data_IF_814897223305
#
_entry.id   IF_814897223305
#
_cell.length_a   1.000
_cell.length_b   1.000
_cell.length_c   1.000
_cell.angle_alpha   90.00
_cell.angle_beta   90.00
_cell.angle_gamma   90.00
#
_symmetry.space_group_name_H-M   'P 1'
#
loop_
_entity.id
_entity.type
_entity.pdbx_description
1 polymer ?
#
# COMPACT_ATOMS: atom_id res chain seq x y z
N UNK A 1 -25.69 4.83 -6.19
CA UNK A 1 -25.95 3.15 -6.49
C UNK A 1 -25.89 2.57 -4.68
N UNK A 2 -26.81 2.28 -4.93
CA UNK A 2 -26.90 1.68 -2.76
C UNK A 2 -26.03 0.70 -2.84
N UNK A 3 -25.36 0.76 -1.72
CA UNK A 3 -24.61 -0.24 -1.35
C UNK A 3 -25.47 -1.26 -0.19
N UNK A 4 -25.86 -2.47 -1.25
CA UNK A 4 -26.35 -3.41 -0.23
C UNK A 4 -26.11 -3.59 1.06
N UNK A 5 -26.95 -3.92 2.17
CA UNK A 5 -26.14 -4.32 3.30
C UNK A 5 -25.79 -5.32 3.45
N UNK A 6 -24.60 -5.46 3.80
CA UNK A 6 -23.79 -6.89 4.08
C UNK A 6 -24.20 -7.79 5.15
N UNK A 7 -24.42 -8.88 4.75
CA UNK A 7 -24.45 -9.99 5.72
C UNK A 7 -23.48 -10.20 6.94
N UNK A 8 -23.96 -9.57 7.83
CA UNK A 8 -22.97 -9.10 9.32
C UNK A 8 -21.91 -9.92 9.56
N UNK A 9 -20.80 -10.08 9.54
CA UNK A 9 -19.77 -10.72 10.31
C UNK A 9 -19.46 -9.64 11.33
N UNK A 10 -19.53 -10.38 12.48
CA UNK A 10 -19.22 -9.83 14.13
C UNK A 10 -18.13 -9.11 13.73
N UNK A 11 -17.94 -7.76 14.15
CA UNK A 11 -16.68 -6.40 14.52
C UNK A 11 -16.21 -6.61 15.56
N UNK A 12 -15.16 -6.74 15.92
CA UNK A 12 -14.60 -6.21 16.99
C UNK A 12 -14.73 -4.60 17.46
N UNK A 13 -14.94 -4.21 18.58
CA UNK A 13 -15.37 -3.07 18.76
C UNK A 13 -14.56 -2.11 20.17
N UNK A 14 -14.92 -1.32 20.80
CA UNK A 14 -14.37 -0.73 21.71
C UNK A 14 -15.81 0.34 22.31
N UNK A 15 -16.07 -0.05 23.51
CA UNK A 15 -17.29 1.36 23.87
C UNK A 15 -16.89 1.78 25.41
N UNK A 16 -16.94 2.98 25.50
CA UNK A 16 -16.99 3.65 26.99
C UNK A 16 -18.08 4.19 27.39
N UNK A 17 -18.29 3.92 29.30
CA UNK A 17 -19.43 4.19 29.95
C UNK A 17 -18.76 5.04 31.17
N UNK A 18 -20.30 5.29 31.68
CA UNK A 18 -19.62 5.95 33.06
C UNK A 18 -19.39 5.01 34.20
N UNK A 19 -18.80 5.26 35.44
CA UNK A 19 -17.96 4.18 36.01
C UNK A 19 -19.33 3.89 36.72
N UNK A 20 -20.38 3.64 36.26
CA UNK A 20 -21.82 2.52 36.86
C UNK A 20 -21.99 1.84 35.56
N UNK A 21 -21.18 1.91 34.71
CA UNK A 21 -21.32 0.74 33.65
C UNK A 21 -22.44 1.25 32.79
N UNK A 22 -22.84 2.67 32.84
CA UNK A 22 -24.10 3.12 31.96
C UNK A 22 -24.00 4.07 30.75
N UNK A 23 -24.42 3.84 29.98
CA UNK A 23 -24.67 5.10 28.60
C UNK A 23 -25.78 5.62 28.77
N UNK A 24 -25.89 6.79 28.45
CA UNK A 24 -27.21 7.86 28.33
C UNK A 24 -27.41 8.18 27.05
N UNK A 25 -27.72 7.14 25.97
CA UNK A 25 -28.64 7.81 24.54
C UNK A 25 -29.70 8.51 24.71
N UNK A 26 -29.39 9.60 24.32
CA UNK A 26 -30.36 10.34 24.10
C UNK A 26 -31.25 10.91 25.46
N UNK A 27 -30.81 11.15 26.44
CA UNK A 27 -31.16 10.89 27.70
C UNK A 27 -31.43 10.12 28.45
N UNK A 28 -31.85 8.50 28.01
CA UNK A 28 -32.04 7.55 28.31
C UNK A 28 -31.24 6.78 28.79
N UNK A 29 -31.21 6.80 30.33
CA UNK A 29 -29.72 5.77 31.03
C UNK A 29 -30.29 4.02 30.64
N UNK A 30 -29.26 3.57 29.98
CA UNK A 30 -28.66 1.90 29.36
C UNK A 30 -28.19 1.38 30.52
N UNK A 31 -28.53 0.24 31.64
CA UNK A 31 -27.61 -0.03 32.27
C UNK A 31 -26.82 -1.34 31.36
N UNK A 32 -25.10 -1.29 31.15
CA UNK A 32 -24.32 -2.63 30.66
C UNK A 32 -24.45 -3.63 31.75
N UNK A 33 -24.07 -5.02 31.74
CA UNK A 33 -22.78 -5.69 32.31
C UNK A 33 -22.20 -6.11 31.83
N UNK A 34 -20.78 -6.56 32.03
CA UNK A 34 -19.63 -7.36 31.33
C UNK A 34 -20.19 -8.77 31.53
N UNK A 35 -20.03 -9.46 30.11
CA UNK A 35 -20.58 -10.52 29.64
C UNK A 35 -21.50 -10.67 29.52
N UNK A 36 -22.56 -9.65 29.29
CA UNK A 36 -23.93 -10.00 28.35
C UNK A 36 -23.82 -9.55 27.22
N UNK A 37 -24.83 -9.96 26.19
CA UNK A 37 -25.27 -9.58 24.85
C UNK A 37 -26.59 -9.16 24.91
N UNK A 38 -26.70 -7.75 24.12
CA UNK A 38 -27.72 -6.82 24.09
C UNK A 38 -28.40 -6.86 22.72
N UNK A 39 -29.56 -7.24 22.72
CA UNK A 39 -30.33 -7.01 21.41
C UNK A 39 -31.30 -5.39 20.87
N UNK A 40 -31.55 -4.83 19.96
CA UNK A 40 -32.16 -3.60 19.62
C UNK A 40 -33.55 -3.87 19.86
N UNK A 41 -34.39 -5.28 19.75
CA UNK A 41 -35.44 -5.84 19.54
C UNK A 41 -35.89 -5.43 18.09
N UNK A 42 -34.97 -5.72 16.96
CA UNK A 42 -35.25 -5.24 15.39
C UNK A 42 -35.49 -4.14 15.11
N UNK A 43 -34.63 -2.85 16.05
CA UNK A 43 -35.38 -1.16 15.71
C UNK A 43 -34.03 -1.37 14.31
N UNK A 44 -34.22 0.18 14.09
CA UNK A 44 -33.54 0.21 12.81
C UNK A 44 -32.34 0.51 13.42
N UNK A 45 -30.64 1.08 12.09
CA UNK A 45 -29.74 1.03 13.17
C UNK A 45 -29.38 1.92 11.80
N UNK A 46 -29.26 3.07 13.10
CA UNK A 46 -28.82 4.50 11.80
C UNK A 46 -27.65 5.06 12.97
N UNK A 47 -26.43 5.58 12.33
CA UNK A 47 -25.58 5.71 13.18
C UNK A 47 -26.18 7.13 13.73
N UNK A 48 -26.09 7.52 15.13
CA UNK A 48 -26.69 8.64 16.16
C UNK A 48 -28.22 8.71 15.94
N UNK A 49 -28.50 7.25 15.81
CA UNK A 49 -30.28 7.06 16.13
C UNK A 49 -30.50 6.70 17.29
N UNK A 50 -31.68 6.89 17.43
CA UNK A 50 -32.62 6.21 18.72
C UNK A 50 -32.86 3.99 18.44
N UNK A 51 -31.92 3.51 19.76
CA UNK A 51 -32.16 2.54 20.10
C UNK A 51 -31.13 1.88 19.26
N UNK A 52 -30.10 1.90 18.81
CA UNK A 52 -28.72 1.22 18.23
C UNK A 52 -27.81 1.36 18.91
N UNK A 53 -26.86 0.41 19.50
CA UNK A 53 -25.51 0.32 20.01
C UNK A 53 -24.36 0.85 19.70
N UNK A 54 -24.27 2.30 20.20
CA UNK A 54 -22.72 2.80 19.84
C UNK A 54 -21.68 2.14 20.47
N UNK A 55 -20.09 1.68 19.08
CA UNK A 55 -19.24 1.65 20.15
C UNK A 55 -17.95 1.94 18.45
N UNK A 56 -16.69 1.99 18.54
CA UNK A 56 -16.12 2.37 18.25
C UNK A 56 -14.61 1.28 17.59
N UNK A 57 -14.50 1.53 16.55
CA UNK A 57 -13.52 0.30 16.30
C UNK A 57 -12.14 0.72 16.77
N UNK A 58 -11.59 2.17 16.63
CA UNK A 58 -10.38 2.49 17.07
C UNK A 58 -10.87 3.04 18.70
N UNK A 59 -9.50 2.60 19.28
CA UNK A 59 -9.99 1.94 20.99
C UNK A 59 -9.72 3.64 21.47
N UNK A 60 -8.73 4.89 21.15
CA UNK A 60 -9.15 6.10 21.65
C UNK A 60 -9.50 6.96 21.45
N UNK A 61 -10.44 6.78 20.37
CA UNK A 61 -12.27 7.41 19.81
C UNK A 61 -13.04 7.26 21.04
N UNK A 62 -12.68 6.25 22.12
CA UNK A 62 -13.80 6.33 23.04
C UNK A 62 -13.57 7.41 23.72
N UNK A 63 -12.53 8.05 24.30
CA UNK A 63 -11.83 8.92 24.96
C UNK A 63 -12.47 10.16 24.72
N UNK A 64 -13.37 10.29 23.26
CA UNK A 64 -13.45 11.75 22.92
C UNK A 64 -14.92 11.48 23.82
N UNK A 65 -15.61 10.88 24.03
CA UNK A 65 -17.03 10.01 24.48
C UNK A 65 -16.94 10.24 25.81
N UNK A 66 -16.37 9.28 26.75
CA UNK A 66 -15.81 9.28 27.80
C UNK A 66 -14.41 9.38 28.48
N UNK A 67 -14.12 10.55 28.76
CA UNK A 67 -12.68 10.68 29.19
C UNK A 67 -11.95 9.41 30.25
N UNK A 68 -10.47 9.45 29.88
CA UNK A 68 -10.12 8.27 30.44
C UNK A 68 -9.83 8.05 32.00
N UNK A 69 -10.14 9.37 32.92
CA UNK A 69 -10.00 9.18 34.19
C UNK A 69 -11.40 8.94 34.77
N UNK A 70 -13.23 9.22 33.92
CA UNK A 70 -14.08 9.49 34.14
C UNK A 70 -15.14 8.35 33.93
N UNK A 71 -14.04 7.62 32.94
CA UNK A 71 -15.30 6.61 32.35
C UNK A 71 -14.34 4.75 32.29
N UNK A 72 -15.47 4.09 32.46
CA UNK A 72 -14.96 2.86 31.93
C UNK A 72 -15.15 2.34 30.69
N UNK A 73 -13.87 1.46 30.27
CA UNK A 73 -13.91 0.98 28.82
C UNK A 73 -13.92 -0.76 28.61
N UNK A 74 -14.83 -1.34 28.13
CA UNK A 74 -14.56 -2.41 27.61
C UNK A 74 -14.29 -3.06 26.29
N UNK A 75 -14.16 -3.96 25.69
CA UNK A 75 -13.96 -4.70 24.54
C UNK A 75 -15.40 -5.32 24.41
N UNK A 76 -15.90 -4.81 22.93
CA UNK A 76 -17.25 -5.41 22.51
C UNK A 76 -16.86 -5.99 21.14
N UNK A 77 -17.85 -6.84 20.82
CA UNK A 77 -18.20 -7.51 19.81
C UNK A 77 -19.72 -7.09 18.95
N UNK A 78 -19.59 -6.12 18.29
CA UNK A 78 -21.18 -5.60 17.38
C UNK A 78 -21.27 -6.59 16.41
N UNK A 79 -22.80 -6.89 16.53
CA UNK A 79 -22.98 -7.54 15.27
C UNK A 79 -24.39 -7.27 14.99
N UNK A 80 -25.22 -8.17 13.98
CA UNK A 80 -26.59 -7.54 13.35
C UNK A 80 -26.18 -6.52 12.35
N UNK A 81 -27.37 -5.79 11.79
CA UNK A 81 -27.25 -4.68 11.21
C UNK A 81 -25.93 -3.95 11.88
N UNK A 82 -25.25 -3.48 11.35
CA UNK A 82 -23.80 -2.55 11.39
C UNK A 82 -24.26 -1.09 10.44
N UNK A 83 -24.27 -0.13 10.65
CA UNK A 83 -24.03 1.49 10.41
C UNK A 83 -22.93 2.11 11.11
N UNK A 84 -21.81 2.42 9.88
CA UNK A 84 -20.59 3.24 9.36
C UNK A 84 -20.55 4.19 9.19
N UNK A 85 -20.24 5.27 9.41
CA UNK A 85 -20.50 6.90 8.25
C UNK A 85 -19.15 6.71 7.35
N UNK A 86 -18.93 7.86 6.70
CA UNK A 86 -17.95 8.29 5.78
C UNK A 86 -17.02 8.22 5.97
N UNK A 87 -15.79 7.65 4.71
CA UNK A 87 -14.65 7.15 4.95
C UNK A 87 -13.86 8.48 5.21
N UNK A 88 -12.83 8.49 6.50
CA UNK A 88 -12.40 9.70 6.68
C UNK A 88 -12.92 10.69 7.99
N UNK A 89 -14.22 9.75 8.53
CA UNK A 89 -14.65 10.44 9.34
C UNK A 89 -14.28 9.63 10.87
N UNK A 90 -14.81 10.16 11.93
CA UNK A 90 -14.52 8.96 13.23
C UNK A 90 -14.89 7.77 13.05
N UNK A 91 -14.13 6.61 14.15
CA UNK A 91 -14.55 5.05 13.90
C UNK A 91 -15.90 4.47 14.64
N UNK A 92 -16.56 5.25 15.01
CA UNK A 92 -18.24 5.01 15.66
C UNK A 92 -18.85 4.29 14.78
N UNK A 93 -19.36 3.06 15.62
CA UNK A 93 -20.28 2.60 14.71
C UNK A 93 -21.02 2.25 15.43
N UNK A 94 -22.76 1.80 14.61
CA UNK A 94 -24.09 1.60 15.12
C UNK A 94 -24.38 0.34 15.21
N UNK A 95 -25.02 -0.44 15.70
CA UNK A 95 -25.19 -2.09 15.44
C UNK A 95 -26.27 -2.33 16.21
N UNK A 96 -26.98 -3.55 15.85
CA UNK A 96 -28.30 -3.75 16.13
C UNK A 96 -27.91 -4.67 17.83
N UNK A 97 -26.65 -5.43 17.39
CA UNK A 97 -27.00 -6.43 18.73
C UNK A 97 -24.90 -5.75 19.24
N UNK A 98 -24.65 -5.54 20.87
CA UNK A 98 -23.39 -5.42 21.45
C UNK A 98 -23.59 -6.61 22.29
N UNK A 99 -22.82 -7.23 22.35
CA UNK A 99 -21.79 -7.90 23.06
C UNK A 99 -20.20 -6.70 24.09
N UNK A 100 -21.07 -7.46 25.34
CA UNK A 100 -19.66 -6.13 26.25
C UNK A 100 -18.89 -7.53 26.78
N UNK A 101 -17.46 -7.64 26.11
CA UNK A 101 -16.76 -9.16 26.54
C UNK A 101 -16.09 -8.60 27.46
N UNK A 102 -15.26 -8.17 27.63
CA UNK A 102 -13.93 -7.54 28.85
C UNK A 102 -13.96 -6.35 29.28
N UNK A 103 -13.97 -5.77 30.20
CA UNK A 103 -13.73 -4.89 31.13
C UNK A 103 -11.90 -4.83 30.18
N UNK A 104 -11.57 -3.48 30.30
CA UNK A 104 -10.12 -3.11 29.35
C UNK A 104 -9.47 -2.33 30.62
N UNK A 105 -8.35 -2.89 31.09
CA UNK A 105 -7.77 -1.83 31.93
C UNK A 105 -6.80 -0.95 31.11
N UNK A 106 -6.28 0.21 31.24
CA UNK A 106 -5.43 1.37 30.98
C UNK A 106 -4.85 0.84 29.67
N UNK A 107 -3.58 -0.15 30.03
CA UNK A 107 -2.12 -1.24 29.61
C UNK A 107 -3.35 -1.77 28.42
N UNK A 108 -4.14 -2.43 28.51
CA UNK A 108 -4.56 -3.13 27.82
C UNK A 108 -5.19 -2.64 26.61
N UNK A 109 -5.83 -1.22 27.14
CA UNK A 109 -6.50 -0.26 25.97
C UNK A 109 -5.58 0.09 25.20
N UNK A 110 -4.23 1.23 25.73
CA UNK A 110 -3.31 1.44 24.83
C UNK A 110 -2.39 0.38 23.93
N UNK A 111 -2.27 -0.45 24.59
CA UNK A 111 -1.76 -1.98 23.24
C UNK A 111 -2.56 -2.02 22.15
N UNK A 112 -4.33 -2.12 22.39
CA UNK A 112 -5.18 -2.49 21.07
C UNK A 112 -5.29 -1.21 20.56
N UNK A 113 -5.31 -0.11 20.95
CA UNK A 113 -4.98 1.55 20.05
C UNK A 113 -3.72 1.46 19.56
N UNK A 114 -2.87 1.08 19.75
CA UNK A 114 -1.43 0.99 19.22
C UNK A 114 -1.64 -0.60 17.94
N UNK A 115 -2.55 -1.39 18.34
CA UNK A 115 -1.95 -2.01 17.43
C UNK A 115 -3.07 -1.92 16.59
N UNK A 116 -4.31 -1.22 16.60
CA UNK A 116 -5.27 -0.86 15.55
C UNK A 116 -4.04 0.36 14.53
N UNK A 117 -3.75 1.39 15.14
CA UNK A 117 -3.35 2.25 14.69
C UNK A 117 -1.99 1.28 13.93
N UNK A 118 -0.75 0.52 14.20
CA UNK A 118 -0.08 -0.39 13.26
C UNK A 118 -0.75 -1.21 12.19
N UNK A 119 -1.87 -1.58 12.16
CA UNK A 119 -2.63 -2.18 10.98
C UNK A 119 -2.99 -1.10 10.26
N UNK A 120 -3.77 -0.28 10.90
CA UNK A 120 -4.15 1.11 9.78
C UNK A 120 -3.02 1.48 9.12
N UNK A 121 -1.52 1.56 9.68
CA UNK A 121 -0.81 2.61 8.98
C UNK A 121 0.15 1.52 7.91
N UNK A 122 0.15 -0.29 7.96
CA UNK A 122 0.63 -0.84 7.02
C UNK A 122 -0.06 -1.05 6.02
N UNK A 123 -0.88 -0.58 5.35
CA UNK A 123 -1.43 -0.49 4.43
C UNK A 123 -1.78 1.39 4.03
N UNK A 124 -0.52 1.78 3.80
CA UNK A 124 -0.85 3.55 3.48
C UNK A 124 -0.51 3.29 1.98
N UNK A 125 -1.64 2.96 1.43
CA UNK A 125 -1.83 3.47 0.24
C UNK A 125 -2.11 5.06 0.00
N UNK A 126 -1.93 6.16 -1.09
CA UNK A 126 -2.11 6.86 -1.31
C UNK A 126 -2.71 7.11 -1.85
N UNK A 127 -4.04 7.74 -1.88
CA UNK A 127 -4.72 7.70 -3.43
C UNK A 127 -4.76 9.45 -3.70
N UNK A 128 -5.17 9.60 -4.77
CA UNK A 128 -5.82 10.81 -5.41
C UNK A 128 -4.96 12.01 -6.12
N UNK A 129 -5.27 12.92 -7.05
CA UNK A 129 -4.71 14.36 -7.57
C UNK A 129 -3.36 14.58 -6.57
N UNK A 130 -2.38 14.01 -7.43
CA UNK A 130 -0.28 14.31 -6.85
C UNK A 130 -0.68 13.62 -5.63
N UNK A 131 -1.19 12.24 -5.80
CA UNK A 131 -0.40 11.32 -4.10
C UNK A 131 0.51 11.20 -4.16
N UNK A 132 1.43 11.10 -3.13
CA UNK A 132 2.65 10.72 -3.03
C UNK A 132 3.21 9.68 -1.21
N UNK A 133 3.68 8.60 -2.04
CA UNK A 133 3.60 7.72 -0.73
C UNK A 133 5.69 7.61 -0.95
N UNK A 134 5.93 7.41 0.24
CA UNK A 134 7.02 7.10 0.68
C UNK A 134 7.18 6.41 1.97
N UNK A 135 8.20 5.17 1.63
CA UNK A 135 8.37 4.30 2.95
C UNK A 135 9.84 3.72 2.98
N UNK A 136 10.67 3.69 4.09
CA UNK A 136 11.59 3.38 4.68
C UNK A 136 11.71 2.21 5.14
N UNK A 137 13.01 1.68 5.54
CA UNK A 137 13.18 0.42 6.15
C UNK A 137 13.75 -0.92 5.96
N UNK A 138 13.84 -1.64 6.44
CA UNK A 138 13.62 -3.27 6.04
C UNK A 138 12.63 -4.22 5.32
N UNK A 139 12.58 -4.14 4.13
CA UNK A 139 11.69 -4.47 3.03
C UNK A 139 10.31 -3.68 3.42
N UNK A 140 10.62 -1.93 3.03
CA UNK A 140 9.48 -1.36 3.19
C UNK A 140 8.84 -1.02 1.95
N UNK A 141 7.88 -0.93 1.67
CA UNK A 141 6.71 -0.77 1.04
C UNK A 141 6.09 0.44 0.53
N UNK A 142 6.20 0.84 -0.67
CA UNK A 142 4.97 2.27 -1.46
C UNK A 142 4.89 2.20 -2.04
N UNK A 143 3.25 2.29 -2.16
CA UNK A 143 2.07 2.39 -2.99
C UNK A 143 1.52 3.82 -3.27
N UNK A 144 1.32 4.13 -4.15
CA UNK A 144 0.48 5.63 -4.82
C UNK A 144 -0.22 4.99 -5.90
N UNK A 145 -1.53 5.73 -6.44
CA UNK A 145 -2.52 5.53 -7.32
C UNK A 145 -2.88 7.26 -7.39
N UNK A 146 -3.07 6.89 -8.53
CA UNK A 146 -3.98 8.35 -9.31
C UNK A 146 -3.73 9.12 -10.06
N UNK A 147 -4.21 10.67 -10.00
CA UNK A 147 -3.55 11.72 -11.20
C UNK A 147 -2.13 12.02 -10.63
N UNK A 148 -0.51 12.02 -11.55
CA UNK A 148 0.61 12.20 -11.24
C UNK A 148 0.85 11.70 -9.73
N UNK A 149 0.76 10.09 -9.75
CA UNK A 149 0.98 9.31 -8.55
C UNK A 149 2.32 9.35 -8.47
N UNK A 150 2.79 9.21 -7.24
CA UNK A 150 4.55 9.10 -6.78
C UNK A 150 4.55 8.08 -5.39
N UNK A 151 6.10 6.95 -5.91
CA UNK A 151 6.10 6.02 -4.91
C UNK A 151 7.26 5.86 -4.30
N UNK A 152 7.82 6.11 -3.80
CA UNK A 152 9.07 6.18 -3.38
C UNK A 152 9.47 5.20 -1.92
N UNK A 153 10.89 4.06 -2.32
CA UNK A 153 11.30 3.44 -1.38
C UNK A 153 12.40 3.30 -0.88
N UNK A 154 12.87 3.17 0.46
CA UNK A 154 14.64 2.72 0.23
C UNK A 154 14.52 1.89 1.37
N UNK A 155 15.33 0.98 1.20
CA UNK A 155 16.05 -0.24 1.99
C UNK A 155 16.03 -1.73 1.96
N UNK A 156 16.49 -2.69 2.35
CA UNK A 156 17.02 -3.73 1.72
C UNK A 156 15.46 -4.36 1.86
N UNK A 157 15.60 -5.23 0.04
CA UNK A 157 14.10 -5.53 -0.46
C UNK A 157 13.22 -4.50 -0.28
N UNK A 158 13.34 -3.29 -0.86
CA UNK A 158 12.62 -2.14 -0.88
C UNK A 158 11.92 -2.26 -2.22
N UNK A 159 10.48 -1.81 -2.06
CA UNK A 159 9.30 -1.85 -3.17
C UNK A 159 8.61 -0.58 -3.05
N UNK A 160 8.76 0.01 -4.22
CA UNK A 160 7.47 0.68 -4.67
C UNK A 160 6.85 0.32 -6.41
N UNK A 161 5.56 1.14 -5.96
CA UNK A 161 4.71 0.40 -6.68
C UNK A 161 3.73 2.26 -7.36
N UNK A 162 3.60 2.85 -8.29
CA UNK A 162 3.01 3.56 -8.70
C UNK A 162 1.83 3.36 -9.81
N UNK A 163 0.54 3.69 -9.97
CA UNK A 163 -0.36 3.51 -10.67
C UNK A 163 -0.96 4.83 -11.38
N UNK A 164 -0.56 5.23 -12.68
CA UNK A 164 -1.54 6.48 -12.94
C UNK A 164 -2.48 6.41 -13.83
N UNK A 165 -3.60 7.28 -13.39
CA UNK A 165 -4.74 6.96 -13.97
C UNK A 165 -4.25 7.62 -15.46
N UNK A 166 -5.86 7.04 -16.30
CA UNK A 166 -5.46 7.15 -18.18
C UNK A 166 -5.15 8.36 -18.20
N UNK A 167 -3.90 8.26 -19.19
CA UNK A 167 -3.86 9.65 -20.15
C UNK A 167 -3.00 10.78 -18.80
N UNK A 168 -2.12 10.07 -17.51
CA UNK A 168 -0.99 10.74 -17.08
C UNK A 168 -0.02 9.92 -16.61
N UNK A 169 1.31 10.90 -16.16
CA UNK A 169 2.14 10.03 -15.74
C UNK A 169 2.06 9.46 -14.27
N UNK A 170 2.79 8.57 -13.95
CA UNK A 170 3.03 7.93 -12.82
C UNK A 170 4.62 8.02 -12.23
N UNK A 171 5.40 7.94 -11.32
CA UNK A 171 6.54 7.57 -11.09
C UNK A 171 6.75 6.57 -9.78
N UNK A 172 7.63 5.50 -9.81
CA UNK A 172 8.30 4.70 -9.19
C UNK A 172 9.48 4.68 -8.93
N UNK A 173 9.85 5.02 -7.79
CA UNK A 173 11.31 4.92 -7.28
C UNK A 173 11.53 3.96 -6.00
N UNK A 174 12.56 2.99 -6.30
CA UNK A 174 13.26 2.40 -5.01
C UNK A 174 14.56 2.26 -5.09
N UNK A 175 15.03 1.88 -3.79
CA UNK A 175 16.92 2.37 -3.54
C UNK A 175 17.09 1.09 -2.41
N UNK A 176 17.46 0.06 -2.82
CA UNK A 176 18.56 -0.90 -2.35
C UNK A 176 18.61 -2.08 -2.61
N UNK A 177 19.41 -2.83 -2.06
CA UNK A 177 19.76 -4.79 -2.12
C UNK A 177 18.24 -4.96 -2.43
N UNK A 178 18.11 -5.49 -3.90
CA UNK A 178 17.50 -6.17 -4.43
C UNK A 178 15.58 -5.65 -4.25
N UNK A 179 15.77 -4.14 -4.69
CA UNK A 179 15.00 -3.22 -4.76
C UNK A 179 14.30 -3.52 -6.24
N UNK A 180 12.94 -2.81 -6.04
CA UNK A 180 12.19 -3.18 -6.98
C UNK A 180 11.03 -1.89 -6.59
N UNK A 181 11.05 -1.37 -8.36
CA UNK A 181 9.97 -0.28 -8.71
C UNK A 181 9.43 -0.98 -9.98
N UNK A 182 7.85 -0.55 -9.55
CA UNK A 182 7.19 -0.79 -10.55
C UNK A 182 6.09 0.34 -10.70
N UNK A 183 6.11 0.96 -12.35
CA UNK A 183 5.07 2.42 -12.93
C UNK A 183 4.27 1.78 -13.69
N UNK A 184 3.32 2.08 -13.67
CA UNK A 184 2.06 1.77 -14.56
C UNK A 184 1.34 3.57 -15.22
N UNK A 185 0.98 3.10 -16.72
CA UNK A 185 0.78 4.81 -17.20
C UNK A 185 1.27 5.07 -18.09
N UNK A 186 0.40 6.46 -18.99
CA UNK A 186 1.32 7.27 -19.91
C UNK A 186 2.30 7.74 -19.52
N UNK A 187 3.44 7.46 -19.99
CA UNK A 187 4.90 8.64 -19.50
C UNK A 187 4.98 7.96 -18.00
N UNK A 188 4.68 6.74 -17.67
CA UNK A 188 5.16 5.67 -16.20
C UNK A 188 7.02 5.66 -16.17
N UNK A 189 7.33 6.22 -14.98
CA UNK A 189 8.78 6.06 -15.04
C UNK A 189 8.75 5.30 -13.70
N UNK A 190 9.86 4.24 -13.54
CA UNK A 190 10.56 3.05 -12.81
C UNK A 190 11.76 3.23 -13.07
N UNK A 191 12.10 3.40 -11.87
CA UNK A 191 13.45 3.74 -11.63
C UNK A 191 13.97 2.62 -9.96
N UNK A 192 15.20 1.56 -10.45
CA UNK A 192 15.33 0.99 -9.21
C UNK A 192 16.70 1.04 -9.24
N UNK A 193 17.42 1.07 -7.93
CA UNK A 193 18.92 0.99 -7.82
C UNK A 193 19.10 0.32 -6.44
N UNK A 194 20.34 -0.70 -6.49
CA UNK A 194 20.77 -1.46 -5.96
C UNK A 194 21.08 -2.89 -6.35
N UNK A 195 22.22 -3.59 -6.14
CA UNK A 195 22.80 -5.14 -6.33
C UNK A 195 21.00 -6.04 -6.60
N UNK A 196 21.24 -6.49 -7.64
CA UNK A 196 19.86 -7.56 -7.77
C UNK A 196 18.40 -6.39 -8.24
N UNK A 197 18.77 -5.22 -8.43
CA UNK A 197 17.57 -4.22 -8.72
C UNK A 197 16.87 -4.65 -9.92
N UNK A 198 14.81 -4.17 -10.05
CA UNK A 198 14.39 -4.23 -10.95
C UNK A 198 13.61 -3.27 -11.28
N UNK A 199 13.61 -3.01 -12.28
CA UNK A 199 12.69 -1.47 -12.48
C UNK A 199 11.84 -1.93 -14.06
N UNK A 200 10.62 -1.90 -14.00
CA UNK A 200 9.42 -2.12 -14.26
C UNK A 200 8.20 -1.13 -14.85
N UNK A 201 8.42 -0.59 -16.10
CA UNK A 201 7.56 0.26 -16.60
C UNK A 201 6.40 -0.05 -17.94
N UNK A 202 5.44 -0.09 -17.32
CA UNK A 202 4.25 -0.21 -18.47
C UNK A 202 3.28 1.10 -18.77
N UNK A 203 3.44 1.35 -20.18
CA UNK A 203 2.67 2.42 -21.44
C UNK A 203 3.19 3.11 -21.50
N UNK A 204 2.48 3.85 -22.54
CA UNK A 204 3.43 4.17 -24.19
C UNK A 204 4.21 5.51 -23.57
N UNK A 205 5.32 5.41 -23.98
CA UNK A 205 6.66 6.33 -23.87
C UNK A 205 6.89 5.72 -22.23
N UNK A 206 6.93 4.79 -22.15
CA UNK A 206 7.26 4.88 -20.53
C UNK A 206 8.72 4.51 -20.44
N UNK A 207 9.18 4.61 -19.40
CA UNK A 207 10.69 4.63 -19.07
C UNK A 207 10.78 3.16 -17.84
N UNK A 208 11.87 2.53 -18.01
CA UNK A 208 12.29 1.98 -16.95
C UNK A 208 13.86 1.61 -16.85
N UNK A 209 14.35 2.16 -15.53
CA UNK A 209 15.46 2.35 -15.52
C UNK A 209 16.28 1.53 -14.19
N UNK A 210 17.29 0.90 -14.38
CA UNK A 210 17.57 0.18 -13.21
C UNK A 210 18.95 -0.03 -13.04
N UNK A 211 20.16 0.25 -11.93
CA UNK A 211 21.33 0.42 -12.12
C UNK A 211 21.79 -0.33 -10.69
N UNK A 212 22.95 -1.01 -10.81
CA UNK A 212 23.60 -1.80 -9.68
C UNK A 212 24.00 -3.46 -10.53
N UNK A 213 24.84 -4.14 -9.36
CA UNK A 213 24.80 -5.12 -10.37
C UNK A 213 23.80 -6.15 -10.48
N UNK A 214 23.73 -6.97 -11.22
CA UNK A 214 22.19 -7.93 -12.14
C UNK A 214 20.97 -6.99 -11.99
N UNK A 215 21.35 -6.01 -12.58
CA UNK A 215 19.99 -4.99 -12.48
C UNK A 215 19.98 -5.51 -13.64
N UNK A 216 18.13 -5.89 -13.48
CA UNK A 216 17.07 -5.46 -14.85
C UNK A 216 16.05 -4.54 -14.89
N UNK A 217 16.02 -3.88 -16.36
CA UNK A 217 14.81 -3.19 -16.72
C UNK A 217 14.14 -3.52 -17.50
N UNK A 218 12.71 -3.19 -17.66
CA UNK A 218 11.91 -4.19 -18.60
C UNK A 218 10.79 -2.73 -18.66
N UNK A 219 10.22 -2.89 -20.04
CA UNK A 219 9.20 -2.07 -20.44
C UNK A 219 8.46 -2.17 -21.83
N UNK A 220 7.28 -2.14 -21.44
CA UNK A 220 5.99 -2.57 -22.40
C UNK A 220 5.10 -1.76 -23.08
N UNK A 221 5.23 -0.28 -23.67
CA UNK A 221 5.52 0.19 -23.94
C UNK A 221 5.36 0.98 -25.68
N UNK A 222 4.79 1.29 -26.65
CA UNK A 222 4.93 1.95 -27.60
C UNK A 222 6.41 3.28 -27.12
N UNK A 223 7.45 3.34 -28.20
CA UNK A 223 8.48 4.56 -27.56
C UNK A 223 8.50 4.56 -26.08
N UNK A 224 8.54 3.41 -25.45
CA UNK A 224 9.45 3.13 -24.52
C UNK A 224 10.51 2.70 -24.18
N UNK A 225 11.16 2.94 -23.27
CA UNK A 225 13.07 3.06 -23.05
C UNK A 225 13.09 1.82 -21.71
N UNK A 226 14.16 0.73 -22.06
CA UNK A 226 14.65 -0.40 -20.69
C UNK A 226 16.23 0.05 -20.81
N UNK A 227 15.93 0.83 -19.66
CA UNK A 227 17.94 1.10 -19.56
C UNK A 227 18.28 0.61 -18.17
N UNK A 228 19.32 -0.58 -18.73
CA UNK A 228 20.14 -1.54 -17.22
C UNK A 228 21.73 -0.88 -17.49
N UNK A 229 22.52 -0.42 -16.83
CA UNK A 229 23.26 0.41 -16.81
C UNK A 229 24.28 -0.39 -15.29
N UNK A 230 24.07 -1.55 -15.09
CA UNK A 230 25.39 -2.23 -14.39
C UNK A 230 26.19 -3.41 -14.66
N UNK A 231 26.66 -3.83 -14.01
CA UNK A 231 27.64 -4.95 -14.44
C UNK A 231 26.60 -6.45 -14.66
N UNK A 232 26.46 -6.87 -14.98
CA UNK A 232 25.59 -8.42 -15.78
C UNK A 232 24.20 -8.18 -15.46
N UNK A 233 23.66 -6.52 -15.55
CA UNK A 233 22.82 -6.35 -16.05
C UNK A 233 21.92 -6.64 -17.66
N UNK A 234 20.61 -7.09 -17.53
CA UNK A 234 19.80 -7.13 -18.48
C UNK A 234 18.55 -5.89 -18.70
N UNK A 235 18.16 -6.38 -19.73
CA UNK A 235 17.05 -5.27 -20.34
C UNK A 235 15.87 -6.01 -21.50
N UNK A 236 14.65 -5.32 -20.91
CA UNK A 236 13.71 -5.94 -22.33
C UNK A 236 12.85 -5.02 -22.69
N UNK A 237 12.30 -4.82 -23.73
CA UNK A 237 11.28 -4.35 -24.41
C UNK A 237 10.26 -5.08 -25.64
N UNK A 238 9.29 -4.24 -25.43
CA UNK A 238 8.26 -4.72 -26.90
C UNK A 238 8.57 -4.22 -27.83
N UNK A 239 7.59 -4.42 -29.17
CA UNK A 239 8.18 -3.74 -30.44
C UNK A 239 7.62 -2.24 -30.37
N UNK A 240 8.17 -1.30 -30.69
CA UNK A 240 8.37 0.27 -30.71
C UNK A 240 8.63 0.65 -29.65
N UNK A 241 9.24 -0.55 -28.68
CA UNK A 241 10.17 0.34 -27.57
C UNK A 241 12.22 0.34 -28.09
N UNK A 242 12.97 0.39 -26.88
CA UNK A 242 14.30 0.08 -27.46
C UNK A 242 14.92 -0.01 -25.79
N UNK A 243 15.94 -0.49 -26.01
CA UNK A 243 16.97 -0.88 -25.18
C UNK A 243 18.52 -0.02 -24.98
N UNK A 244 18.80 0.03 -23.60
CA UNK A 244 20.15 0.55 -23.10
C UNK A 244 20.92 -0.57 -22.44
N UNK A 245 21.95 -0.89 -22.71
CA UNK A 245 22.60 -1.43 -21.93
C UNK A 245 24.30 -1.21 -21.92
N UNK A 246 24.76 -1.43 -20.63
CA UNK A 246 26.49 -1.13 -20.51
C UNK A 246 27.09 -2.49 -19.63
N UNK A 247 27.88 -2.64 -20.46
CA UNK A 247 29.20 -3.92 -20.49
C UNK A 247 30.43 -3.36 -19.52
N UNK A 248 31.27 -3.83 -18.73
CA UNK A 248 32.21 -3.65 -17.77
C UNK A 248 33.17 -5.02 -17.87
N UNK A 249 34.17 -4.62 -17.75
CA UNK A 249 35.70 -5.45 -17.67
C UNK A 249 35.50 -5.79 -16.29
N UNK A 250 35.15 -7.16 -15.82
CA UNK A 250 34.58 -7.73 -14.43
C UNK A 250 36.13 -8.07 -14.11
N UNK A 251 37.28 -8.28 -14.40
CA UNK A 251 39.00 -8.64 -14.76
C UNK A 251 39.30 -8.02 -14.01
N UNK A 252 39.00 -6.41 -13.34
CA UNK A 252 40.11 -5.09 -13.16
C UNK A 252 39.31 -5.05 -11.76
N UNK A 253 39.62 -4.48 -11.07
CA UNK A 253 38.74 -3.91 -9.68
C UNK A 253 39.36 -1.92 -9.54
N UNK A 254 38.67 -1.38 -9.40
CA UNK A 254 36.87 -1.52 -9.48
C UNK A 254 36.65 -2.06 -10.91
N UNK A 255 35.17 -2.45 -11.63
CA UNK A 255 35.10 -2.75 -12.73
C UNK A 255 35.47 -1.87 -13.88
N UNK A 256 35.82 -1.59 -15.00
CA UNK A 256 35.85 -0.84 -15.75
C UNK A 256 34.87 -1.06 -16.69
N UNK A 257 34.09 0.01 -17.41
CA UNK A 257 32.91 0.29 -18.21
C UNK A 257 33.52 -0.01 -19.50
N UNK A 258 32.89 -1.12 -20.37
CA UNK A 258 33.96 -1.33 -21.68
C UNK A 258 33.54 -0.55 -22.66
N UNK A 259 31.58 -0.98 -22.73
CA UNK A 259 30.76 -1.02 -23.94
C UNK A 259 29.83 -0.09 -23.20
N UNK A 260 28.87 0.75 -23.80
CA UNK A 260 27.42 1.33 -23.69
C UNK A 260 26.92 1.26 -24.93
N UNK A 261 25.68 0.39 -25.59
CA UNK A 261 24.95 0.52 -26.56
C UNK A 261 23.67 0.64 -26.44
N UNK A 262 22.78 1.37 -27.36
CA UNK A 262 21.06 1.32 -27.50
C UNK A 262 20.69 0.68 -28.52
N UNK A 263 19.89 -0.15 -28.50
CA UNK A 263 19.23 -0.52 -30.02
C UNK A 263 17.49 -0.26 -29.51
N UNK A 264 16.58 -0.38 -31.13
CA UNK A 264 15.57 -0.37 -31.29
C UNK A 264 14.85 -1.54 -31.15
N UNK A 265 13.89 -2.34 -30.74
CA UNK A 265 13.42 -3.44 -31.01
C UNK A 265 13.28 -3.96 -32.34
N UNK A 266 13.55 -4.92 -32.78
CA UNK A 266 13.68 -5.22 -34.35
C UNK A 266 14.94 -5.12 -34.99
N UNK A 267 15.69 -4.32 -34.20
CA UNK A 267 17.31 -3.98 -35.31
C UNK A 267 18.47 -4.38 -34.36
N UNK A 268 19.25 -4.89 -34.50
CA UNK A 268 20.54 -5.23 -33.88
C UNK A 268 20.37 -6.93 -33.27
N UNK A 269 19.94 -7.72 -34.20
CA UNK A 269 19.24 -8.61 -33.13
C UNK A 269 18.30 -8.81 -32.21
N UNK A 270 17.62 -7.60 -31.72
CA UNK A 270 16.47 -7.32 -30.31
C UNK A 270 15.32 -7.61 -31.11
N UNK A 271 14.91 -8.76 -30.43
CA UNK A 271 13.65 -9.29 -30.41
C UNK A 271 12.38 -9.02 -28.94
N UNK A 272 11.31 -8.63 -29.88
CA UNK A 272 10.84 -7.95 -28.53
C UNK A 272 10.17 -9.44 -27.57
N UNK A 273 10.00 -8.37 -26.79
CA UNK A 273 9.98 -9.11 -25.32
C UNK A 273 10.32 -9.96 -24.94
N UNK A 274 11.91 -10.76 -25.05
CA UNK A 274 13.17 -11.03 -24.73
C UNK A 274 13.79 -9.77 -24.04
N UNK A 275 14.89 -10.79 -23.51
CA UNK A 275 15.84 -10.28 -22.42
C UNK A 275 17.20 -9.84 -23.08
N UNK A 276 17.87 -9.40 -22.94
CA UNK A 276 19.66 -8.67 -23.46
C UNK A 276 20.58 -8.42 -22.45
N UNK A 277 21.53 -8.84 -22.24
CA UNK A 277 22.90 -8.28 -21.59
C UNK A 277 23.77 -7.76 -23.05
N UNK A 278 24.69 -6.58 -22.59
CA UNK A 278 25.64 -6.23 -23.14
C UNK A 278 27.34 -7.11 -23.03
N UNK A 279 27.76 -7.58 -23.79
CA UNK A 279 28.83 -8.50 -24.07
C UNK A 279 30.08 -7.10 -23.91
N UNK A 280 31.79 -7.88 -23.07
CA UNK A 280 32.58 -6.86 -22.91
C UNK A 280 33.06 -6.29 -24.69
N UNK A 281 32.65 -6.74 -25.88
CA UNK A 281 33.10 -6.23 -27.24
C UNK A 281 31.85 -5.89 -27.78
N UNK A 282 30.87 -4.79 -27.23
CA UNK A 282 29.64 -4.35 -27.34
C UNK A 282 29.07 -5.16 -28.06
N UNK A 283 28.59 -6.41 -28.09
CA UNK A 283 27.84 -6.92 -28.70
C UNK A 283 26.33 -7.47 -28.03
N UNK A 284 24.72 -7.83 -28.67
CA UNK A 284 23.76 -7.72 -27.56
C UNK A 284 24.14 -9.17 -28.04
N UNK A 285 23.57 -9.90 -26.38
CA UNK A 285 23.40 -11.49 -25.94
C UNK A 285 22.21 -11.42 -25.66
N UNK A 286 21.00 -12.78 -25.92
CA UNK A 286 20.14 -12.80 -25.15
C UNK A 286 20.56 -13.77 -24.05
N UNK A 287 19.66 -13.34 -23.45
CA UNK A 287 19.84 -14.21 -22.05
C UNK A 287 18.63 -15.31 -21.89
N UNK A 288 18.67 -16.20 -21.58
CA UNK A 288 17.50 -17.58 -21.34
C UNK A 288 17.08 -16.93 -19.99
N UNK A 289 15.91 -17.03 -20.02
CA UNK A 289 14.92 -17.00 -19.26
C UNK A 289 14.16 -18.52 -18.42
#
# INVERSE_FOLDING_TARGET
MDRKSDKSVALATYKGFTRDLTCTPDGKKFQYEVGKTYDNGGKSVTRCGDGAFHSVEMPLDAWGYYGPATGRFASTTASGDIAKGDAGGDTKVASAVITINAELRLPDFIRKSVAWIIEAAKESVTTGYRAHAASTGYRAHAASTGYRAHAASTGYRAHAASTGSTGNGAHAASTGDYAHAASTGYRAHAASTGNGAHAASTGDYAHAASTGDYAHAASTGNGAIAAALGAKSTAAAVAGGGIVLAAYDESVWPYKLVALRASLVGQNGIEAGKSYRLTIDGEFEQVQS
#
